data_IF_319306982854
#
_entry.id   IF_319306982854
#
_cell.length_a   1.000
_cell.length_b   1.000
_cell.length_c   1.000
_cell.angle_alpha   90.00
_cell.angle_beta   90.00
_cell.angle_gamma   90.00
#
_symmetry.space_group_name_H-M   'P 1'
#
loop_
_entity.id
_entity.type
_entity.pdbx_description
1 polymer ?
#
# COMPACT_ATOMS: atom_id res chain seq x y z
N UNK A 1 7.55 8.70 -5.32
CA UNK A 1 7.28 8.31 -6.23
C UNK A 1 5.80 8.47 -6.70
N UNK A 2 5.21 9.82 -5.57
CA UNK A 2 3.93 10.35 -5.81
C UNK A 2 3.44 10.73 -7.26
N UNK A 3 4.38 11.40 -8.18
CA UNK A 3 4.07 11.88 -9.31
C UNK A 3 4.00 10.77 -10.44
N UNK A 4 4.34 8.99 -9.70
CA UNK A 4 3.79 7.91 -10.72
C UNK A 4 2.57 7.12 -10.29
N UNK A 5 2.17 7.60 -9.21
CA UNK A 5 0.54 6.43 -8.57
C UNK A 5 -0.09 7.03 -9.41
N UNK A 6 -0.13 8.69 -10.58
CA UNK A 6 -1.22 8.81 -11.02
C UNK A 6 -2.58 9.04 -9.56
N UNK A 7 -3.46 10.04 -10.87
CA UNK A 7 -4.53 10.25 -9.93
C UNK A 7 -5.48 9.37 -8.97
N UNK A 8 -5.72 8.16 -9.51
CA UNK A 8 -5.88 7.06 -8.94
C UNK A 8 -5.08 6.69 -7.74
N UNK A 9 -3.76 6.16 -7.79
CA UNK A 9 -2.81 5.73 -6.34
C UNK A 9 -3.10 6.61 -5.61
N UNK A 10 -3.22 8.26 -6.22
CA UNK A 10 -2.95 9.08 -4.55
C UNK A 10 -4.51 9.27 -4.23
N UNK A 11 -5.65 9.10 -4.67
CA UNK A 11 -6.42 8.45 -4.07
C UNK A 11 -6.74 7.56 -3.08
N UNK A 12 -6.18 6.68 -3.82
CA UNK A 12 -6.16 5.11 -2.85
C UNK A 12 -4.98 5.51 -1.66
N UNK A 13 -3.96 6.02 -1.59
CA UNK A 13 -3.28 6.53 -0.36
C UNK A 13 -4.26 7.37 0.37
N UNK A 14 -4.90 8.17 -0.02
CA UNK A 14 -5.35 9.08 1.00
C UNK A 14 -6.54 8.41 1.87
N UNK A 15 -7.25 6.95 0.80
CA UNK A 15 -8.58 6.52 1.44
C UNK A 15 -7.75 5.42 2.53
N UNK A 16 -6.68 4.61 2.08
CA UNK A 16 -5.98 3.94 3.01
C UNK A 16 -5.45 4.79 3.89
N UNK A 17 -5.24 5.97 4.13
CA UNK A 17 -4.66 7.07 5.42
C UNK A 17 -6.16 6.96 6.42
N UNK A 18 -7.02 7.56 5.53
CA UNK A 18 -8.52 7.87 6.27
C UNK A 18 -8.99 6.47 6.95
N UNK A 19 -9.01 5.32 6.30
CA UNK A 19 -9.35 3.99 7.21
C UNK A 19 -8.48 3.87 8.32
N UNK A 20 -7.25 3.65 8.38
CA UNK A 20 -6.12 3.40 8.94
C UNK A 20 -6.64 4.70 10.55
N UNK A 21 -6.90 5.68 10.26
CA UNK A 21 -7.18 6.94 10.63
C UNK A 21 -7.74 6.83 12.06
N UNK A 22 -9.59 6.26 11.38
CA UNK A 22 -10.53 6.01 11.52
C UNK A 22 -10.53 4.83 12.81
N UNK A 23 -9.78 3.80 12.12
CA UNK A 23 -9.69 2.28 13.34
C UNK A 23 -8.48 3.33 14.46
N UNK A 24 -8.04 3.84 14.27
CA UNK A 24 -6.63 4.42 14.96
C UNK A 24 -7.66 5.24 16.43
N UNK A 25 -8.83 5.87 15.56
CA UNK A 25 -9.76 6.37 17.27
C UNK A 25 -10.20 5.64 17.72
N UNK A 26 -11.05 4.45 17.43
CA UNK A 26 -11.04 3.21 18.34
C UNK A 26 -10.51 2.31 19.20
N UNK A 27 -9.65 1.83 17.95
CA UNK A 27 -8.51 0.71 18.53
C UNK A 27 -7.42 0.90 17.70
N UNK A 28 -6.34 1.99 18.24
CA UNK A 28 -4.71 1.76 18.26
C UNK A 28 -4.03 0.67 18.02
N UNK A 29 -4.53 -0.66 18.52
CA UNK A 29 -3.30 -1.78 18.76
C UNK A 29 -4.45 -2.26 17.11
N UNK A 30 -5.21 -2.13 17.10
CA UNK A 30 -5.75 -2.85 15.70
C UNK A 30 -5.13 -1.87 14.41
N UNK A 31 -5.25 -0.72 14.72
CA UNK A 31 -4.61 0.11 13.42
C UNK A 31 -3.22 -0.17 12.88
N UNK A 32 -2.61 -0.61 14.36
CA UNK A 32 -1.43 -0.73 14.02
C UNK A 32 -1.07 -2.51 13.60
N UNK A 33 -1.96 -3.72 13.77
CA UNK A 33 -1.69 -4.68 12.90
C UNK A 33 -2.15 -4.44 11.60
N UNK A 34 -3.27 -3.54 10.98
CA UNK A 34 -3.88 -3.30 9.67
C UNK A 34 -2.70 -2.54 8.97
N UNK A 35 -2.18 -1.86 10.20
CA UNK A 35 -0.99 -1.04 8.95
C UNK A 35 0.25 -1.64 8.83
N UNK A 36 0.93 -2.90 9.43
CA UNK A 36 2.06 -3.78 9.16
C UNK A 36 1.13 -4.49 8.01
N UNK A 37 -0.26 -5.34 8.33
CA UNK A 37 -0.45 -6.16 6.96
C UNK A 37 -0.73 -5.06 5.83
N UNK A 38 -0.85 -4.08 5.32
CA UNK A 38 -0.90 -3.13 4.78
C UNK A 38 0.43 -2.79 3.50
N UNK A 39 1.52 -2.54 5.04
CA UNK A 39 3.19 -2.76 4.57
C UNK A 39 3.07 -4.00 3.90
N UNK A 40 3.37 -4.99 4.79
CA UNK A 40 3.30 -6.80 4.12
C UNK A 40 3.19 -6.61 2.14
N UNK A 41 1.45 -6.22 2.47
CA UNK A 41 0.78 -6.39 1.13
C UNK A 41 1.85 -5.47 0.32
N UNK A 42 2.04 -4.36 0.30
CA UNK A 42 2.37 -3.68 -0.49
C UNK A 42 4.35 -3.96 -1.00
N UNK A 43 5.05 -4.41 0.19
CA UNK A 43 6.00 -5.37 -0.19
C UNK A 43 5.73 -6.76 -1.55
N UNK A 44 4.79 -7.75 -0.98
CA UNK A 44 4.46 -8.58 -1.89
C UNK A 44 4.32 -8.17 -3.04
N UNK A 45 3.13 -7.22 -2.98
CA UNK A 45 2.59 -6.68 -4.82
C UNK A 45 4.39 -6.33 -5.53
N UNK A 46 5.18 -5.37 -4.61
CA UNK A 46 6.54 -4.96 -4.99
C UNK A 46 6.81 -6.31 -5.86
N UNK A 47 7.20 -7.16 -5.00
CA UNK A 47 8.01 -8.41 -5.31
C UNK A 47 7.62 -9.15 -6.33
N UNK A 48 6.19 -9.16 -6.65
CA UNK A 48 5.18 -9.50 -7.77
C UNK A 48 5.62 -9.10 -9.27
N UNK A 49 4.93 -7.68 -9.09
CA UNK A 49 5.28 -6.44 -10.12
C UNK A 49 6.94 -6.47 -10.23
N UNK A 50 8.35 -6.81 -9.80
CA UNK A 50 9.76 -6.59 -10.15
C UNK A 50 9.41 -8.08 -10.89
N UNK A 51 9.31 -8.98 -10.28
CA UNK A 51 9.05 -10.49 -11.44
C UNK A 51 8.54 -10.60 -12.15
N UNK A 52 7.04 -9.72 -12.45
CA UNK A 52 6.52 -9.79 -13.85
C UNK A 52 7.26 -8.92 -14.57
N UNK A 53 8.09 -7.81 -14.38
CA UNK A 53 9.21 -7.23 -15.12
C UNK A 53 9.85 -7.55 -15.60
N UNK A 54 10.38 -8.95 -14.38
CA UNK A 54 12.02 -9.21 -15.23
C UNK A 54 11.62 -10.65 -16.00
N UNK A 55 10.40 -10.76 -16.37
CA UNK A 55 9.79 -12.26 -17.10
C UNK A 55 9.51 -11.68 -18.19
N UNK A 56 9.73 -10.40 -18.70
CA UNK A 56 9.52 -9.55 -19.59
C UNK A 56 10.72 -8.54 -20.52
N UNK A 57 11.72 -9.41 -19.49
CA UNK A 57 13.47 -8.38 -20.02
C UNK A 57 13.45 -6.91 -19.54
N UNK A 58 12.83 -6.54 -19.22
CA UNK A 58 12.06 -4.89 -18.13
C UNK A 58 12.90 -4.63 -17.10
N UNK A 59 13.68 -6.15 -16.72
CA UNK A 59 14.53 -5.82 -15.39
C UNK A 59 15.99 -5.15 -15.15
#
# INVERSE_FOLDING_TARGET
>A
MLDKLGTTGILGVVLLLVGIAVVAYKAPIVAVGIALALVGLGLVAKGLVSNVMSMFGMA
#
